data_IF_108500944853
#
_entry.id   IF_108500944853
#
_cell.length_a   1.000
_cell.length_b   1.000
_cell.length_c   1.000
_cell.angle_alpha   90.00
_cell.angle_beta   90.00
_cell.angle_gamma   90.00
#
_symmetry.space_group_name_H-M   'P 1'
#
loop_
_entity.id
_entity.type
_entity.pdbx_description
1 polymer ?
#
# COMPACT_ATOMS: atom_id res chain seq x y z
N UNK A 1 -38.05 -17.43 19.54
CA UNK A 1 -37.50 -17.09 20.55
C UNK A 1 -36.26 -17.63 20.65
N UNK A 2 -34.89 -17.05 20.34
CA UNK A 2 -33.80 -18.10 19.59
C UNK A 2 -32.52 -17.14 19.14
N UNK A 3 -32.07 -16.20 20.54
CA UNK A 3 -30.96 -15.31 20.09
C UNK A 3 -29.82 -15.97 19.71
N UNK A 4 -29.38 -16.30 18.73
CA UNK A 4 -28.24 -16.72 17.92
C UNK A 4 -27.20 -15.61 18.39
N UNK A 5 -26.38 -15.38 19.69
CA UNK A 5 -25.88 -14.39 19.45
C UNK A 5 -24.44 -15.20 19.36
N UNK A 6 -24.04 -14.63 18.03
CA UNK A 6 -22.75 -15.54 17.65
C UNK A 6 -21.65 -14.38 18.29
N UNK A 7 -20.71 -14.32 19.32
CA UNK A 7 -19.59 -13.61 19.72
C UNK A 7 -18.33 -13.99 18.80
N UNK A 8 -18.00 -13.24 18.16
CA UNK A 8 -16.21 -13.44 17.16
C UNK A 8 -15.49 -12.89 18.48
N UNK A 9 -14.64 -13.53 19.21
CA UNK A 9 -13.39 -13.35 19.81
C UNK A 9 -12.42 -12.95 18.76
N UNK A 10 -12.42 -11.69 18.45
CA UNK A 10 -11.20 -11.74 17.86
C UNK A 10 -9.92 -11.91 18.68
N UNK A 11 -9.08 -12.85 18.62
CA UNK A 11 -7.87 -13.24 19.23
C UNK A 11 -6.92 -12.15 19.00
N UNK A 12 -6.29 -11.78 20.11
CA UNK A 12 -5.36 -11.33 19.90
C UNK A 12 -4.10 -11.28 18.83
N UNK A 13 -4.53 -10.80 17.28
CA UNK A 13 -3.63 -10.26 17.05
C UNK A 13 -2.97 -9.04 17.32
N UNK A 14 -2.04 -9.21 17.89
CA UNK A 14 -1.28 -7.39 18.02
C UNK A 14 -1.35 -7.01 16.21
N UNK A 15 -1.64 -5.73 16.14
CA UNK A 15 -1.21 -5.62 14.65
C UNK A 15 0.38 -5.47 13.99
N UNK A 16 0.54 -6.81 14.44
CA UNK A 16 1.95 -6.88 14.37
C UNK A 16 2.54 -6.43 12.86
N UNK A 17 3.46 -5.52 13.42
CA UNK A 17 4.06 -4.80 12.37
C UNK A 17 5.29 -6.16 12.36
N UNK A 18 5.29 -7.05 11.27
CA UNK A 18 5.84 -7.92 11.15
C UNK A 18 6.75 -7.11 9.30
N UNK A 19 7.69 -6.92 9.29
CA UNK A 19 8.65 -6.35 8.05
C UNK A 19 9.15 -7.91 7.05
N UNK A 20 8.61 -8.89 7.63
CA UNK A 20 9.34 -9.90 6.73
C UNK A 20 8.31 -10.75 5.98
N UNK A 21 8.76 -10.18 4.52
CA UNK A 21 8.18 -10.63 3.19
C UNK A 21 8.47 -12.20 2.84
N UNK A 22 6.88 -12.46 1.88
CA UNK A 22 7.33 -13.62 1.37
C UNK A 22 8.28 -13.67 0.34
N UNK A 23 8.79 -14.94 -0.35
CA UNK A 23 9.64 -15.00 -0.83
C UNK A 23 9.31 -14.96 -2.72
N UNK A 24 9.07 -14.51 -3.54
CA UNK A 24 9.06 -14.35 -4.75
C UNK A 24 7.79 -13.24 -5.49
N UNK A 25 7.17 -12.87 -4.45
CA UNK A 25 5.96 -11.52 -4.87
C UNK A 25 6.73 -10.17 -4.50
N UNK A 26 6.63 -9.48 -4.95
CA UNK A 26 6.46 -8.11 -4.71
C UNK A 26 7.91 -6.82 -5.01
N UNK A 27 8.79 -7.16 -5.80
CA UNK A 27 9.91 -6.36 -5.76
C UNK A 27 9.82 -4.92 -6.27
N UNK A 28 10.07 -3.77 -6.10
CA UNK A 28 10.33 -2.76 -7.25
C UNK A 28 10.25 -3.02 -8.84
N UNK A 29 9.34 -3.18 -9.47
CA UNK A 29 9.37 -2.63 -10.77
C UNK A 29 10.18 -1.70 -11.36
N UNK A 30 10.71 -1.24 -12.34
CA UNK A 30 11.14 -0.21 -13.36
C UNK A 30 9.95 0.80 -13.19
N UNK A 31 8.91 0.70 -13.41
CA UNK A 31 7.64 1.66 -13.03
C UNK A 31 7.78 1.81 -11.43
N UNK A 32 8.09 1.52 -10.32
CA UNK A 32 7.86 1.70 -9.06
C UNK A 32 9.14 3.04 -8.99
N UNK A 33 9.95 2.84 -9.37
CA UNK A 33 10.74 4.18 -9.64
C UNK A 33 10.10 5.43 -10.59
N UNK A 34 8.96 5.54 -10.31
CA UNK A 34 8.36 6.34 -11.64
C UNK A 34 8.11 7.83 -10.48
N UNK A 35 8.19 8.96 -11.51
CA UNK A 35 8.52 10.56 -10.56
C UNK A 35 7.54 10.80 -9.54
N UNK A 36 6.27 10.41 -10.23
CA UNK A 36 4.83 10.65 -9.73
C UNK A 36 4.37 9.17 -9.04
N UNK A 37 3.80 9.02 -8.06
CA UNK A 37 3.41 8.25 -7.31
C UNK A 37 2.32 7.57 -8.04
N UNK A 38 1.70 6.35 -7.86
CA UNK A 38 0.68 5.38 -8.09
C UNK A 38 0.18 4.77 -6.58
N UNK A 39 -1.48 4.59 -6.67
CA UNK A 39 -1.81 4.03 -6.02
C UNK A 39 -1.40 2.19 -5.78
N UNK A 40 -1.06 2.24 -4.66
CA UNK A 40 -0.41 0.43 -4.29
C UNK A 40 0.99 1.11 -4.41
N UNK A 41 1.45 1.76 -4.52
CA UNK A 41 3.12 2.05 -4.32
C UNK A 41 3.66 2.32 -2.94
N UNK A 42 4.71 2.14 -2.86
CA UNK A 42 5.41 2.01 -1.87
C UNK A 42 6.03 2.93 -1.14
N UNK A 43 5.98 3.62 0.20
CA UNK A 43 6.27 4.77 0.69
C UNK A 43 6.87 4.04 2.33
N UNK A 44 7.63 5.09 2.70
CA UNK A 44 8.12 4.92 3.64
C UNK A 44 8.68 6.34 5.07
N UNK A 45 9.07 6.31 6.16
CA UNK A 45 9.80 7.03 6.55
C UNK A 45 10.63 7.99 5.55
N UNK A 46 11.13 8.82 5.38
CA UNK A 46 12.29 9.60 4.97
C UNK A 46 13.58 9.13 5.45
N UNK A 47 14.66 8.77 4.32
CA UNK A 47 16.04 8.65 4.92
C UNK A 47 16.01 7.37 5.51
N UNK A 48 15.01 6.56 5.55
CA UNK A 48 15.26 5.18 7.00
C UNK A 48 14.95 3.94 6.19
N UNK A 49 15.59 2.79 6.53
CA UNK A 49 15.02 1.48 5.66
C UNK A 49 14.03 1.16 7.35
N UNK A 50 13.62 1.45 7.84
CA UNK A 50 13.01 0.88 9.16
C UNK A 50 11.69 0.20 8.69
N UNK A 51 10.53 0.87 7.86
CA UNK A 51 9.22 0.39 7.50
C UNK A 51 8.99 0.90 5.90
N UNK A 52 8.14 -0.17 5.53
CA UNK A 52 7.56 0.19 4.14
C UNK A 52 6.20 0.03 4.48
N UNK A 53 5.41 0.76 3.75
CA UNK A 53 3.84 1.02 3.71
C UNK A 53 3.17 1.01 1.91
N UNK A 54 1.91 1.45 2.07
CA UNK A 54 1.03 1.52 1.18
C UNK A 54 1.05 3.10 0.85
N UNK A 55 1.21 3.79 -0.54
CA UNK A 55 0.77 5.22 -0.78
C UNK A 55 -0.96 4.35 -1.51
N UNK A 56 -2.22 5.04 -0.58
CA UNK A 56 -3.49 4.89 -1.09
C UNK A 56 -3.86 5.51 -2.92
N UNK A 57 -3.43 6.65 -2.67
CA UNK A 57 -3.62 7.44 -3.43
C UNK A 57 -3.47 8.86 -3.37
N UNK A 58 -4.24 9.96 -4.14
CA UNK A 58 -4.72 11.38 -3.66
C UNK A 58 -6.20 11.47 -3.35
N UNK A 59 -6.70 12.68 -2.82
CA UNK A 59 -7.62 13.09 -2.10
C UNK A 59 -7.90 14.58 -2.62
N UNK A 60 -9.06 15.14 -2.97
CA UNK A 60 -8.88 16.73 -3.26
C UNK A 60 -9.59 16.95 -1.85
N UNK A 61 -9.45 18.00 -1.17
CA UNK A 61 -9.31 18.66 -0.16
C UNK A 61 -9.82 20.18 -0.53
N UNK A 62 -11.07 21.00 -0.36
CA UNK A 62 -11.29 22.24 -0.35
C UNK A 62 -11.37 23.04 0.78
N UNK A 63 -10.43 23.63 1.26
CA UNK A 63 -10.13 24.78 2.44
C UNK A 63 -10.91 25.80 1.83
N UNK A 64 -11.25 26.54 3.04
CA UNK A 64 -12.74 27.57 3.43
C UNK A 64 -11.66 28.75 2.53
N UNK A 65 -10.21 28.89 2.29
CA UNK A 65 -9.50 30.11 1.96
C UNK A 65 -8.44 29.78 0.47
N UNK A 66 -8.27 28.81 0.69
CA UNK A 66 -7.47 28.37 -0.68
C UNK A 66 -8.05 27.06 -1.31
N UNK A 67 -9.18 26.97 -1.53
CA UNK A 67 -10.25 26.68 -2.62
C UNK A 67 -9.50 24.76 -2.27
N UNK A 68 -9.50 24.04 -3.55
CA UNK A 68 -8.84 22.29 -3.74
C UNK A 68 -7.69 22.12 -3.80
N UNK A 69 -7.24 21.64 -2.27
CA UNK A 69 -5.76 21.21 -2.83
C UNK A 69 -5.66 19.41 -2.86
N UNK A 70 -4.72 18.95 -3.73
CA UNK A 70 -4.48 17.40 -3.70
C UNK A 70 -3.52 17.30 -2.57
N UNK A 71 -3.77 16.04 -1.72
CA UNK A 71 -3.30 15.56 -0.52
C UNK A 71 -3.03 14.08 -1.18
N UNK A 72 -1.73 13.31 -1.12
CA UNK A 72 -1.57 11.98 -0.56
C UNK A 72 -2.27 11.36 0.53
N UNK A 73 -2.64 10.48 0.04
CA UNK A 73 -3.33 9.32 1.66
C UNK A 73 -2.67 7.98 1.86
N UNK A 74 -2.34 7.84 3.04
CA UNK A 74 -1.99 6.53 4.02
C UNK A 74 -2.52 6.54 5.11
N UNK A 75 -2.12 5.49 6.15
CA UNK A 75 -2.54 5.88 7.32
C UNK A 75 -1.49 6.15 8.30
N UNK A 76 -2.23 6.52 9.47
CA UNK A 76 -1.10 7.47 10.33
C UNK A 76 -0.10 6.84 11.14
N UNK A 77 -0.77 5.69 11.51
CA UNK A 77 0.57 4.30 11.65
C UNK A 77 1.81 4.64 10.81
N UNK A 78 1.90 4.48 9.32
CA UNK A 78 2.60 4.41 8.83
C UNK A 78 3.59 5.48 8.32
N UNK A 79 2.79 6.71 8.81
CA UNK A 79 3.62 8.24 8.89
C UNK A 79 4.39 8.12 10.32
N UNK A 80 3.76 7.61 11.34
CA UNK A 80 4.77 7.69 12.82
C UNK A 80 5.46 6.26 13.00
N UNK A 81 5.70 5.42 12.03
CA UNK A 81 6.13 4.48 12.33
C UNK A 81 7.52 4.67 13.04
N UNK A 82 8.30 5.59 12.75
CA UNK A 82 9.73 5.83 13.28
C UNK A 82 9.84 6.50 14.68
N UNK A 83 8.83 7.61 14.75
CA UNK A 83 8.58 8.90 15.80
C UNK A 83 7.25 8.81 15.45
N UNK A 84 7.11 8.65 17.22
CA UNK A 84 5.49 8.90 17.87
C UNK A 84 5.19 9.83 19.14
N UNK A 85 5.09 10.81 19.25
CA UNK A 85 4.46 10.92 20.53
C UNK A 85 2.95 10.65 21.09
N UNK A 86 2.75 10.80 22.20
CA UNK A 86 1.58 10.32 22.77
C UNK A 86 0.14 11.09 22.75
N UNK A 87 0.57 12.23 22.24
CA UNK A 87 -0.15 13.41 21.44
C UNK A 87 -0.48 12.97 19.99
N UNK A 88 0.21 12.96 19.45
CA UNK A 88 -0.29 12.33 18.04
C UNK A 88 -0.62 11.00 18.36
N UNK A 89 -0.54 10.28 18.99
CA UNK A 89 -0.90 9.08 19.04
C UNK A 89 -2.48 8.78 19.20
N UNK A 90 -3.12 10.01 20.19
CA UNK A 90 -4.02 10.20 20.65
C UNK A 90 -5.10 11.63 20.04
N UNK A 91 -4.39 12.72 19.35
CA UNK A 91 -5.04 13.54 18.82
C UNK A 91 -4.84 13.27 16.96
N UNK A 92 -3.67 12.75 16.83
CA UNK A 92 -3.29 12.79 15.36
C UNK A 92 -2.63 14.06 15.00
N UNK A 93 -1.80 14.22 13.88
CA UNK A 93 -1.73 15.80 13.51
C UNK A 93 -2.41 16.80 13.11
N UNK A 94 -2.84 17.84 13.51
CA UNK A 94 -3.31 19.12 13.27
C UNK A 94 -1.92 19.88 11.88
N UNK A 95 -2.90 20.20 10.87
CA UNK A 95 -2.31 21.32 10.15
C UNK A 95 -1.48 22.18 11.04
N UNK A 96 -0.15 22.94 10.24
CA UNK A 96 0.50 23.80 10.90
C UNK A 96 1.04 23.72 12.32
N UNK A 97 0.73 22.39 12.94
CA UNK A 97 1.69 21.76 13.91
C UNK A 97 3.08 22.40 14.27
N UNK A 98 3.89 22.90 14.57
CA UNK A 98 4.92 23.60 14.50
C UNK A 98 6.03 21.88 15.03
N UNK A 99 5.56 21.03 15.43
CA UNK A 99 6.66 20.03 15.66
C UNK A 99 6.77 19.46 14.86
N UNK A 100 5.66 19.23 14.07
CA UNK A 100 5.30 17.76 12.75
C UNK A 100 6.58 18.39 11.74
N UNK A 101 7.48 17.56 11.59
CA UNK A 101 8.20 17.23 10.78
C UNK A 101 8.60 16.10 9.70
N UNK A 102 7.29 15.30 10.21
CA UNK A 102 7.13 13.82 9.14
C UNK A 102 7.78 14.13 7.66
N UNK A 103 8.50 13.59 7.62
CA UNK A 103 8.85 13.36 5.95
C UNK A 103 8.56 11.87 5.34
N UNK A 104 8.24 11.93 4.25
CA UNK A 104 7.52 10.21 3.44
C UNK A 104 8.91 10.21 1.81
N UNK A 105 9.26 9.40 1.68
CA UNK A 105 9.80 8.62 0.93
C UNK A 105 8.66 7.35 -0.31
N UNK A 106 9.10 8.10 -1.80
CA UNK A 106 8.46 7.17 -2.56
C UNK A 106 9.56 6.95 -3.88
N UNK A 107 9.72 6.05 -4.09
CA UNK A 107 9.44 4.78 -3.44
C UNK A 107 10.09 4.67 -1.71
N UNK A 108 9.86 4.00 -0.56
CA UNK A 108 10.61 3.80 0.36
C UNK A 108 11.37 3.11 0.62
N UNK A 109 12.59 3.57 1.23
CA UNK A 109 14.45 3.79 0.96
C UNK A 109 14.87 1.94 1.13
N UNK A 110 13.94 1.42 2.36
CA UNK A 110 13.85 0.01 2.72
C UNK A 110 13.66 -0.70 1.41
N UNK A 111 12.36 -0.54 0.67
CA UNK A 111 12.20 -1.37 -0.65
C UNK A 111 13.22 -1.04 -1.97
N UNK A 112 13.44 0.15 -1.86
CA UNK A 112 14.55 0.80 -2.71
C UNK A 112 16.07 0.09 -2.40
N UNK A 113 16.24 -0.20 -1.33
CA UNK A 113 17.46 -1.29 -0.72
C UNK A 113 17.21 -2.75 -1.32
N UNK A 114 16.45 -3.01 -1.18
CA UNK A 114 16.14 -4.54 -1.08
C UNK A 114 15.92 -5.12 -2.51
N UNK A 115 15.54 -4.06 -3.39
CA UNK A 115 14.91 -3.88 -4.60
C UNK A 115 16.22 -4.07 -5.54
N UNK A 116 16.99 -3.12 -5.20
CA UNK A 116 18.60 -3.05 -5.71
C UNK A 116 19.36 -4.00 -5.27
N UNK A 117 19.38 -4.73 -4.00
CA UNK A 117 20.42 -5.78 -3.65
C UNK A 117 19.75 -7.20 -4.58
N UNK A 118 18.18 -7.61 -4.09
CA UNK A 118 17.68 -8.02 -5.43
C UNK A 118 18.15 -8.45 -6.78
N UNK A 119 18.62 -7.13 -7.15
CA UNK A 119 18.67 -7.21 -8.80
C UNK A 119 20.04 -7.36 -9.32
N UNK A 120 20.78 -6.69 -7.73
CA UNK A 120 22.25 -7.78 -8.12
C UNK A 120 22.67 -9.39 -7.74
N UNK A 121 22.12 -9.21 -6.89
CA UNK A 121 22.25 -10.76 -6.72
C UNK A 121 21.30 -11.70 -7.70
N UNK A 122 20.43 -11.22 -8.47
CA UNK A 122 20.13 -12.43 -9.28
C UNK A 122 20.62 -12.41 -10.95
N UNK A 123 21.15 -10.74 -10.88
CA UNK A 123 22.15 -10.39 -12.00
C UNK A 123 23.61 -11.31 -12.01
N UNK A 124 24.10 -11.33 -10.95
CA UNK A 124 25.27 -12.77 -9.99
C UNK A 124 24.92 -14.00 -10.51
N UNK A 125 23.38 -14.44 -10.44
CA UNK A 125 23.01 -15.94 -10.02
C UNK A 125 23.14 -16.13 -11.81
N UNK A 126 22.42 -15.43 -12.50
CA UNK A 126 22.21 -15.84 -13.57
C UNK A 126 23.57 -15.91 -14.81
N UNK A 127 24.24 -14.83 -14.57
CA UNK A 127 25.41 -14.56 -15.16
C UNK A 127 26.69 -15.92 -14.50
N UNK A 128 26.67 -16.17 -13.36
CA UNK A 128 27.57 -17.17 -12.78
C UNK A 128 27.09 -18.99 -13.33
N UNK A 129 25.59 -19.09 -13.66
CA UNK A 129 24.95 -19.89 -14.10
C UNK A 129 25.36 -20.65 -14.98
N UNK A 130 26.09 -22.04 -14.61
CA UNK A 130 26.92 -23.34 -15.52
C UNK A 130 26.36 -23.15 -16.74
N UNK A 131 25.07 -23.34 -16.86
CA UNK A 131 24.54 -23.36 -18.26
C UNK A 131 24.68 -22.56 -18.99
N UNK A 132 24.42 -21.24 -18.53
CA UNK A 132 24.84 -19.76 -19.20
C UNK A 132 26.09 -19.62 -19.84
N UNK A 133 27.22 -20.26 -18.86
CA UNK A 133 28.74 -19.78 -18.94
C UNK A 133 29.18 -20.38 -20.02
N UNK A 134 28.36 -22.06 -20.06
CA UNK A 134 29.04 -23.35 -20.87
C UNK A 134 28.49 -22.80 -22.39
N UNK A 135 27.29 -22.49 -22.20
CA UNK A 135 26.79 -22.07 -23.77
C UNK A 135 27.11 -21.06 -24.14
N UNK A 136 27.87 -20.13 -23.63
CA UNK A 136 28.05 -18.70 -23.76
C UNK A 136 29.63 -19.44 -24.75
N UNK A 137 30.29 -19.88 -23.98
CA UNK A 137 31.63 -20.58 -23.97
C UNK A 137 31.54 -21.30 -25.63
N UNK A 138 30.85 -21.98 -25.86
CA UNK A 138 30.89 -22.87 -26.79
C UNK A 138 30.47 -22.19 -28.02
N UNK A 139 29.36 -21.38 -27.71
CA UNK A 139 28.97 -20.13 -28.94
C UNK A 139 29.87 -19.62 -29.05
N UNK A 140 30.74 -18.68 -28.61
CA UNK A 140 32.01 -18.16 -28.65
C UNK A 140 33.33 -19.11 -29.44
N UNK A 141 32.73 -20.05 -29.88
CA UNK A 141 34.20 -21.39 -29.84
C UNK A 141 33.84 -22.06 -31.44
N UNK A 142 32.75 -21.31 -31.74
CA UNK A 142 31.72 -21.95 -32.65
C UNK A 142 31.72 -23.24 -32.62
N UNK A 143 31.14 -24.05 -31.62
CA UNK A 143 30.78 -25.31 -31.44
C UNK A 143 29.80 -26.12 -31.91
N UNK A 144 29.38 -27.28 -33.25
CA UNK A 144 28.40 -27.17 -34.40
C UNK A 144 27.50 -28.11 -32.86
N UNK A 145 28.30 -28.45 -31.66
CA UNK A 145 27.05 -28.90 -31.00
C UNK A 145 26.04 -28.62 -29.92
N UNK A 146 26.38 -27.02 -30.15
CA UNK A 146 25.34 -26.10 -29.52
C UNK A 146 23.84 -26.41 -30.75
N UNK A 147 23.07 -26.93 -29.93
CA UNK A 147 21.67 -26.95 -30.34
C UNK A 147 20.70 -25.84 -30.65
N UNK A 148 19.84 -25.47 -31.22
CA UNK A 148 19.04 -24.16 -30.88
C UNK A 148 18.14 -24.10 -30.09
N UNK A 149 17.70 -25.50 -29.42
CA UNK A 149 17.37 -24.76 -27.56
C UNK A 149 18.26 -24.14 -27.02
N UNK A 150 19.54 -25.02 -26.92
CA UNK A 150 20.31 -24.46 -26.11
C UNK A 150 21.11 -22.36 -26.46
N UNK A 151 20.92 -22.30 -27.56
CA UNK A 151 21.06 -20.84 -28.23
C UNK A 151 19.73 -20.08 -27.84
N UNK A 152 18.58 -20.54 -27.43
CA UNK A 152 17.25 -19.99 -27.34
C UNK A 152 17.32 -19.90 -26.19
N UNK A 153 17.38 -20.71 -24.67
CA UNK A 153 17.78 -20.66 -23.44
C UNK A 153 18.92 -19.47 -23.39
N UNK A 154 19.78 -19.60 -23.81
CA UNK A 154 21.37 -18.40 -23.79
C UNK A 154 20.35 -17.39 -24.35
N UNK A 155 19.95 -17.04 -25.28
CA UNK A 155 19.21 -15.90 -25.40
C UNK A 155 18.26 -15.53 -24.73
N UNK A 156 17.43 -16.04 -23.79
CA UNK A 156 16.44 -15.78 -23.23
C UNK A 156 16.80 -15.04 -21.55
N UNK A 157 17.94 -16.01 -20.77
CA UNK A 157 18.78 -15.47 -19.79
C UNK A 157 19.35 -14.26 -20.29
N UNK A 158 20.54 -14.18 -21.72
CA UNK A 158 20.87 -13.01 -21.67
C UNK A 158 19.70 -11.82 -21.71
N UNK A 159 18.60 -12.06 -22.29
CA UNK A 159 17.76 -10.80 -22.62
C UNK A 159 17.78 -10.45 -21.17
N UNK A 160 17.06 -11.34 -20.44
CA UNK A 160 16.81 -11.32 -18.68
C UNK A 160 17.89 -10.36 -17.70
N UNK A 161 19.15 -10.98 -17.67
CA UNK A 161 20.46 -10.12 -17.44
C UNK A 161 20.31 -8.31 -18.26
N UNK A 162 19.74 -8.61 -19.11
CA UNK A 162 19.96 -7.26 -19.87
C UNK A 162 18.87 -5.76 -19.33
N UNK A 163 17.18 -6.92 -19.18
CA UNK A 163 16.49 -6.08 -18.64
C UNK A 163 16.57 -5.88 -17.12
N UNK A 164 17.11 -6.74 -16.34
CA UNK A 164 17.89 -6.59 -15.05
C UNK A 164 18.99 -5.54 -14.86
N UNK A 165 19.69 -5.66 -15.59
CA UNK A 165 20.69 -4.10 -15.45
C UNK A 165 20.35 -2.56 -15.63
N UNK A 166 19.28 -2.70 -16.69
CA UNK A 166 18.39 -1.54 -16.89
C UNK A 166 17.62 -1.18 -15.73
N UNK A 167 17.00 -2.10 -15.64
CA UNK A 167 15.95 -1.54 -14.16
C UNK A 167 17.15 -0.94 -12.95
N UNK A 168 18.18 -1.74 -12.71
CA UNK A 168 19.33 -1.44 -11.88
C UNK A 168 19.70 0.13 -12.16
N UNK A 169 19.96 0.21 -13.16
CA UNK A 169 20.22 1.64 -13.84
C UNK A 169 19.39 2.70 -13.62
N UNK A 170 18.48 2.16 -13.75
CA UNK A 170 17.02 3.26 -13.69
C UNK A 170 16.81 3.23 -11.69
N UNK A 171 16.82 2.73 -11.36
CA UNK A 171 16.78 2.65 -9.89
C UNK A 171 17.78 3.48 -9.08
N UNK A 172 19.72 3.66 -9.47
CA UNK A 172 20.34 4.28 -9.40
C UNK A 172 19.90 5.58 -9.85
N UNK A 173 19.79 5.96 -11.14
CA UNK A 173 19.06 7.18 -11.68
C UNK A 173 18.35 8.22 -10.87
N UNK A 174 17.78 6.93 -10.61
CA UNK A 174 16.56 7.57 -9.55
C UNK A 174 16.75 8.44 -8.06
N UNK A 175 17.69 7.48 -7.45
CA UNK A 175 17.93 7.61 -6.38
C UNK A 175 19.48 8.95 -6.12
N UNK A 176 19.87 8.61 -7.17
CA UNK A 176 21.26 9.82 -7.43
C UNK A 176 20.52 11.29 -7.58
N UNK A 177 19.54 11.40 -8.23
CA UNK A 177 18.64 12.96 -8.34
C UNK A 177 17.84 13.03 -7.25
N UNK A 178 17.96 12.63 -5.82
CA UNK A 178 17.53 12.56 -4.72
C UNK A 178 16.13 13.04 -5.04
N UNK A 179 15.23 11.94 -5.57
CA UNK A 179 14.16 12.01 -6.12
C UNK A 179 12.94 11.20 -5.19
N UNK A 180 13.29 10.59 -3.93
CA UNK A 180 13.03 9.60 -2.94
C UNK A 180 11.72 10.71 -2.37
N UNK A 181 11.92 11.61 -1.78
CA UNK A 181 11.69 12.70 -1.25
C UNK A 181 10.45 13.01 -2.01
N UNK A 182 9.16 12.60 -1.14
CA UNK A 182 7.46 12.61 -2.08
C UNK A 182 6.82 13.52 -1.18
N UNK A 183 7.32 13.87 -0.11
CA UNK A 183 6.67 14.96 0.30
C UNK A 183 6.50 15.09 2.55
N UNK A 184 5.38 15.89 2.74
CA UNK A 184 5.43 15.87 4.20
C UNK A 184 4.29 15.75 4.80
N UNK A 185 4.02 15.13 6.20
CA UNK A 185 3.13 15.12 6.47
C UNK A 185 2.45 16.05 6.88
N UNK A 186 1.14 16.63 6.72
CA UNK A 186 -0.01 17.73 6.90
C UNK A 186 -0.80 17.47 7.57
N UNK A 187 -1.71 15.94 7.97
CA UNK A 187 -2.55 16.24 9.21
C UNK A 187 -2.70 14.59 9.27
N UNK A 188 -3.30 14.17 10.54
CA UNK A 188 -3.52 12.41 10.29
C UNK A 188 -4.67 12.40 11.56
N UNK A 189 -5.34 11.79 11.93
CA UNK A 189 -6.54 11.37 12.53
C UNK A 189 -5.73 10.76 14.20
N UNK A 190 -4.16 10.19 13.95
CA UNK A 190 -4.09 9.11 15.51
C UNK A 190 -5.14 8.25 15.13
N UNK A 191 -4.51 7.15 16.66
CA UNK A 191 -5.70 6.14 16.53
C UNK A 191 -6.75 6.19 17.52
N UNK A 192 -7.24 7.34 16.83
CA UNK A 192 -9.06 7.47 17.76
C UNK A 192 -10.17 6.80 16.79
N UNK A 193 -11.30 7.25 17.91
CA UNK A 193 -12.54 6.82 17.21
C UNK A 193 -13.41 7.77 16.40
N UNK A 194 -14.41 7.83 15.64
CA UNK A 194 -15.26 8.56 15.60
C UNK A 194 -16.27 8.43 16.75
N UNK A 195 -17.65 9.35 16.95
CA UNK A 195 -18.77 9.52 17.48
C UNK A 195 -19.55 7.70 17.58
N UNK A 196 -19.56 7.16 16.13
CA UNK A 196 -20.44 5.45 16.25
C UNK A 196 -19.25 4.70 16.46
N UNK A 197 -18.09 5.12 17.01
CA UNK A 197 -16.88 4.04 17.70
C UNK A 197 -16.34 3.78 16.51
N UNK A 198 -16.19 3.89 15.02
CA UNK A 198 -15.62 3.86 14.06
C UNK A 198 -14.07 4.12 14.42
N UNK A 199 -13.12 2.80 14.03
CA UNK A 199 -11.37 3.17 14.38
C UNK A 199 -11.30 4.31 12.93
N UNK A 200 -10.11 4.86 13.61
CA UNK A 200 -9.62 5.85 12.76
C UNK A 200 -8.03 5.77 12.66
N UNK A 201 -7.52 5.68 11.34
CA UNK A 201 -6.48 5.74 11.32
C UNK A 201 -5.77 6.21 9.60
N UNK A 202 -5.35 7.18 9.55
CA UNK A 202 -5.43 7.90 8.20
C UNK A 202 -4.28 9.13 8.90
N UNK A 203 -3.25 9.17 7.52
CA UNK A 203 -2.43 10.36 7.10
C UNK A 203 -2.74 10.97 6.09
N UNK A 204 -3.02 12.57 5.69
CA UNK A 204 -2.69 13.43 4.64
C UNK A 204 -1.23 13.58 4.32
N UNK A 205 -0.63 13.66 3.06
CA UNK A 205 0.52 13.98 2.42
C UNK A 205 0.03 15.24 2.11
N UNK A 206 1.01 16.18 2.09
CA UNK A 206 1.61 17.50 1.11
C UNK A 206 2.53 17.04 0.06
N UNK A 207 2.63 16.33 -0.86
CA UNK A 207 2.84 16.05 -2.12
C UNK A 207 3.10 17.09 -2.84
N UNK A 208 4.44 17.23 -3.23
CA UNK A 208 5.43 17.87 -4.59
C UNK A 208 4.02 18.32 -5.62
N UNK A 209 3.91 19.46 -6.33
CA UNK A 209 2.86 19.60 -7.04
C UNK A 209 3.02 19.15 -8.52
N UNK A 210 4.63 18.86 -8.34
CA UNK A 210 5.02 18.10 -9.62
C UNK A 210 5.14 17.00 -9.61
N UNK A 211 5.13 16.42 -8.43
CA UNK A 211 4.70 14.60 -8.47
C UNK A 211 3.39 14.37 -8.35
N UNK A 212 2.47 14.97 -8.62
CA UNK A 212 0.80 14.86 -8.76
C UNK A 212 0.45 13.53 -9.80
N UNK A 213 -0.21 12.26 -9.86
CA UNK A 213 -0.70 11.40 -10.55
C UNK A 213 -2.31 11.25 -10.41
N UNK A 214 -2.82 10.71 -11.34
CA UNK A 214 -4.20 10.53 -11.38
C UNK A 214 -4.55 9.21 -10.47
N UNK A 215 -5.89 8.54 -9.82
CA UNK A 215 -5.73 7.80 -9.05
C UNK A 215 -5.84 6.20 -10.23
N UNK A 216 -5.12 5.98 -10.94
CA UNK A 216 -5.26 4.99 -11.83
C UNK A 216 -6.00 3.67 -11.44
N UNK A 217 -6.99 3.10 -11.63
CA UNK A 217 -7.39 2.03 -11.98
C UNK A 217 -6.27 1.01 -12.82
N UNK A 218 -6.07 -0.03 -12.05
CA UNK A 218 -5.55 -1.28 -12.80
C UNK A 218 -5.91 -2.06 -14.24
N UNK A 219 -5.21 -1.90 -15.20
CA UNK A 219 -5.79 -2.13 -16.38
C UNK A 219 -5.97 -3.87 -16.56
N UNK A 220 -6.82 -4.48 -17.20
CA UNK A 220 -7.16 -6.18 -17.29
C UNK A 220 -6.10 -6.70 -17.32
N UNK A 221 -4.68 -6.60 -18.00
CA UNK A 221 -3.98 -6.44 -17.84
C UNK A 221 -2.62 -6.42 -17.05
N UNK A 222 -3.45 -5.92 -16.05
CA UNK A 222 -2.62 -5.77 -14.45
C UNK A 222 -3.23 -6.68 -13.68
N UNK A 223 -4.54 -7.10 -13.92
CA UNK A 223 -5.30 -8.04 -13.15
C UNK A 223 -4.93 -9.74 -13.00
N UNK A 224 -5.01 -10.42 -12.12
CA UNK A 224 -4.56 -11.99 -12.13
C UNK A 224 -5.33 -12.75 -12.89
N UNK A 225 -5.22 -13.52 -13.96
CA UNK A 225 -6.24 -14.39 -14.40
C UNK A 225 -7.22 -14.84 -13.98
N UNK A 226 -7.13 -14.95 -12.80
CA UNK A 226 -8.63 -15.76 -11.60
C UNK A 226 -9.47 -14.71 -11.14
N UNK A 227 -9.19 -13.37 -11.47
CA UNK A 227 -9.51 -12.38 -11.13
C UNK A 227 -10.20 -11.32 -11.96
N UNK A 228 -10.11 -11.48 -13.50
CA UNK A 228 -10.40 -10.93 -14.47
C UNK A 228 -12.06 -10.75 -14.47
N UNK A 229 -12.69 -12.45 -14.09
CA UNK A 229 -13.57 -11.92 -14.32
C UNK A 229 -15.10 -11.24 -13.57
N UNK A 230 -14.46 -11.04 -12.61
CA UNK A 230 -14.92 -10.37 -11.86
C UNK A 230 -14.09 -8.99 -11.15
N UNK A 231 -13.42 -8.25 -11.74
CA UNK A 231 -13.36 -6.87 -12.44
C UNK A 231 -13.92 -6.31 -13.08
N UNK A 232 -14.68 -5.15 -13.18
CA UNK A 232 -15.54 -4.42 -13.80
C UNK A 232 -15.29 -3.13 -13.93
N UNK A 233 -14.47 -2.88 -13.71
CA UNK A 233 -13.94 -1.60 -13.87
C UNK A 233 -13.90 -0.85 -15.37
N UNK A 234 -14.82 -0.08 -15.88
CA UNK A 234 -15.17 0.21 -16.93
C UNK A 234 -13.49 1.83 -17.55
N UNK A 235 -13.90 2.37 -16.63
CA UNK A 235 -12.98 4.00 -16.11
C UNK A 235 -11.67 3.75 -15.54
N UNK A 236 -10.52 4.28 -16.32
CA UNK A 236 -9.50 4.94 -16.16
C UNK A 236 -8.76 4.50 -14.96
N UNK A 237 -9.50 5.82 -14.55
CA UNK A 237 -9.67 6.46 -12.66
C UNK A 237 -10.76 6.31 -11.88
N UNK A 238 -10.38 6.18 -10.53
CA UNK A 238 -11.22 5.81 -9.63
C UNK A 238 -12.57 6.24 -9.25
N UNK A 239 -13.38 6.01 -8.94
CA UNK A 239 -14.32 6.89 -9.40
C UNK A 239 -15.15 7.45 -7.55
N UNK A 240 -15.71 8.50 -7.73
CA UNK A 240 -16.25 8.65 -6.06
C UNK A 240 -16.43 7.19 -5.12
N UNK A 241 -17.13 7.89 -3.92
CA UNK A 241 -17.06 7.02 -2.55
C UNK A 241 -18.81 6.60 -2.98
N UNK A 242 -18.50 4.93 -2.58
CA UNK A 242 -19.72 4.13 -2.80
C UNK A 242 -19.88 3.71 -1.12
N UNK A 243 -21.28 3.83 -1.21
CA UNK A 243 -21.35 3.33 0.34
C UNK A 243 -21.45 1.70 0.13
N UNK A 244 -21.38 1.17 1.57
CA UNK A 244 -20.71 -0.36 1.86
C UNK A 244 -22.35 -0.74 1.84
N UNK A 245 -22.83 -1.58 0.83
CA UNK A 245 -24.29 -2.57 1.17
C UNK A 245 -23.94 -4.17 0.95
N UNK A 246 -24.68 -4.35 1.64
CA UNK A 246 -24.95 -5.82 0.92
C UNK A 246 -23.63 -6.99 1.59
N UNK A 247 -23.58 -8.04 1.04
CA UNK A 247 -22.45 -8.32 0.47
C UNK A 247 -22.21 -7.70 -0.68
N UNK A 248 -20.29 -7.34 -0.81
CA UNK A 248 -20.02 -6.24 -1.80
C UNK A 248 -18.77 -7.44 -1.95
N UNK A 249 -18.11 -6.88 -3.36
CA UNK A 249 -16.79 -7.39 -3.90
C UNK A 249 -16.03 -6.20 -3.06
N UNK A 250 -14.65 -6.58 -2.90
CA UNK A 250 -14.03 -5.57 -2.72
C UNK A 250 -12.51 -5.82 -3.24
N UNK A 251 -11.84 -4.92 -3.75
CA UNK A 251 -10.39 -4.84 -4.57
C UNK A 251 -9.45 -3.80 -3.65
N UNK A 252 -8.45 -4.11 -3.73
CA UNK A 252 -7.16 -3.24 -3.69
C UNK A 252 -5.69 -3.70 -3.99
N UNK A 253 -5.14 -2.58 -4.30
CA UNK A 253 -3.64 -2.21 -4.52
C UNK A 253 -2.91 -2.02 -3.62
N UNK A 254 -2.05 -2.77 -2.94
CA UNK A 254 -1.30 -2.74 -1.90
C UNK A 254 0.39 -2.91 -2.03
N UNK A 255 1.18 -2.39 -1.82
CA UNK A 255 2.84 -2.91 -2.41
C UNK A 255 2.87 -4.08 -1.62
N UNK A 256 2.83 -4.77 -1.32
CA UNK A 256 3.29 -6.50 -0.69
C UNK A 256 2.09 -7.57 -1.65
N UNK A 257 1.08 -7.23 -1.47
CA UNK A 257 0.13 -8.06 -2.21
C UNK A 257 0.18 -7.90 -3.62
N UNK A 258 0.17 -6.55 -3.95
CA UNK A 258 -0.28 -5.95 -5.21
C UNK A 258 -1.61 -5.80 -5.10
N UNK A 259 -2.42 -6.19 -6.35
CA UNK A 259 -3.97 -6.82 -6.22
C UNK A 259 -4.82 -7.92 -5.63
N UNK A 260 -5.21 -7.52 -4.96
CA UNK A 260 -5.77 -8.26 -4.17
C UNK A 260 -7.65 -8.52 -4.30
N UNK A 261 -8.36 -9.65 -3.90
CA UNK A 261 -10.04 -9.24 -3.45
C UNK A 261 -10.29 -10.15 -2.19
N UNK A 262 -11.30 -9.29 -2.00
CA UNK A 262 -12.10 -10.11 -1.22
C UNK A 262 -13.59 -9.64 -1.03
N UNK A 263 -14.31 -10.26 0.01
CA UNK A 263 -15.88 -9.85 -0.09
C UNK A 263 -16.70 -9.38 1.24
N UNK A 264 -16.95 -8.39 0.98
CA UNK A 264 -17.73 -7.95 2.31
C UNK A 264 -18.48 -8.98 3.13
N UNK A 265 -18.41 -9.88 4.73
CA UNK A 265 -19.24 -10.65 4.83
C UNK A 265 -20.67 -10.30 5.56
N UNK A 266 -21.34 -11.19 6.15
CA UNK A 266 -22.76 -10.76 6.59
C UNK A 266 -22.40 -9.59 8.14
N UNK A 267 -21.26 -10.25 8.91
CA UNK A 267 -20.63 -9.76 9.96
C UNK A 267 -19.74 -8.20 9.13
N UNK A 268 -20.37 -7.38 9.10
CA UNK A 268 -19.12 -6.01 8.47
C UNK A 268 -18.76 -5.33 9.68
N UNK A 269 -18.69 -5.70 10.90
CA UNK A 269 -17.92 -4.78 12.01
C UNK A 269 -17.18 -6.13 13.01
N UNK A 270 -15.98 -5.36 13.03
CA UNK A 270 -15.06 -6.40 14.04
C UNK A 270 -14.91 -5.42 15.02
N UNK A 271 -14.82 -6.04 16.34
CA UNK A 271 -14.69 -5.21 17.64
C UNK A 271 -13.14 -5.23 17.71
N UNK A 272 -12.57 -4.15 17.80
CA UNK A 272 -11.03 -4.45 17.53
C UNK A 272 -10.47 -3.56 18.60
N UNK A 273 -9.17 -3.74 18.93
CA UNK A 273 -8.96 -3.28 20.64
C UNK A 273 -7.56 -2.80 20.10
N UNK A 274 -8.16 -1.06 20.31
CA UNK A 274 -6.52 0.07 20.27
C UNK A 274 -6.23 0.24 21.05
N UNK A 275 -5.07 0.23 21.08
CA UNK A 275 -3.74 0.83 22.20
C UNK A 275 -3.51 1.86 21.65
N UNK A 276 -3.28 3.24 22.39
CA UNK A 276 -2.88 4.25 22.74
C UNK A 276 -1.93 4.53 23.62
N UNK A 277 -1.12 5.24 23.48
CA UNK A 277 0.37 5.69 24.96
C UNK A 277 -0.13 6.85 25.39
N UNK A 278 -0.70 7.01 26.27
CA UNK A 278 -0.58 8.40 26.91
C UNK A 278 0.42 8.87 27.68
N UNK A 279 0.11 10.17 28.10
CA UNK A 279 1.25 11.18 28.17
C UNK A 279 1.86 10.87 29.76
N UNK A 280 1.88 9.63 30.22
CA UNK A 280 2.56 9.11 31.13
C UNK A 280 3.36 8.06 30.80
N UNK A 281 3.43 7.73 29.51
CA UNK A 281 4.09 6.26 28.77
C UNK A 281 3.54 5.03 29.55
N UNK A 282 1.66 5.10 29.66
CA UNK A 282 0.76 3.99 29.49
C UNK A 282 0.08 3.82 28.78
N UNK A 283 0.14 2.40 28.01
CA UNK A 283 -1.29 1.80 27.43
C UNK A 283 -2.18 1.84 28.04
N UNK A 284 -3.16 2.69 27.18
CA UNK A 284 -4.28 2.80 27.40
C UNK A 284 -5.11 1.75 26.59
N UNK A 285 -6.00 1.07 26.41
CA UNK A 285 -7.07 0.56 25.79
C UNK A 285 -8.35 0.50 25.64
N UNK A 286 -8.82 0.73 24.27
CA UNK A 286 -10.30 1.08 24.10
C UNK A 286 -10.87 0.21 22.95
N UNK A 287 -12.19 -0.09 23.12
CA UNK A 287 -12.86 -0.91 21.90
C UNK A 287 -13.49 -0.50 21.04
N UNK A 288 -13.09 -0.56 19.64
CA UNK A 288 -13.71 0.28 18.15
C UNK A 288 -14.22 -0.40 17.45
N UNK A 289 -14.81 -0.43 16.16
CA UNK A 289 -15.38 -0.90 15.25
C UNK A 289 -14.45 -0.19 13.61
N UNK A 290 -14.35 -1.72 12.81
CA UNK A 290 -13.70 -1.61 11.50
C UNK A 290 -14.27 -2.37 10.46
N UNK A 291 -14.18 -1.88 9.37
CA UNK A 291 -15.11 -3.19 8.40
C UNK A 291 -13.98 -4.22 8.08
N UNK A 292 -15.10 -5.26 8.09
CA UNK A 292 -14.14 -6.84 8.06
C UNK A 292 -14.31 -7.42 6.14
N UNK A 293 -13.51 -7.64 6.13
CA UNK A 293 -13.45 -7.93 4.63
C UNK A 293 -12.20 -10.02 4.52
N UNK A 294 -13.33 -10.40 4.08
CA UNK A 294 -13.12 -11.96 3.91
C UNK A 294 -11.86 -12.26 2.92
N UNK A 295 -10.90 -12.96 2.68
CA UNK A 295 -10.09 -13.22 1.12
C UNK A 295 -10.75 -13.74 0.21
N UNK A 296 -10.89 -13.61 -1.27
CA UNK A 296 -10.94 -14.53 -2.04
C UNK A 296 -10.64 -15.20 -2.58
N UNK A 297 -10.46 -16.88 -3.03
CA UNK A 297 -9.32 -17.62 -3.63
C UNK A 297 -8.87 -16.66 -5.22
N UNK A 298 -7.66 -17.51 -5.71
CA UNK A 298 -6.96 -18.23 -4.86
C UNK A 298 -5.82 -17.45 -3.74
N UNK A 299 -5.76 -16.37 -3.51
CA UNK A 299 -5.24 -15.79 -2.44
C UNK A 299 -6.10 -16.37 -0.55
N UNK A 300 -5.01 -16.77 0.18
CA UNK A 300 -5.31 -16.73 1.40
C UNK A 300 -5.98 -15.54 2.37
N UNK A 301 -5.19 -14.66 2.14
CA UNK A 301 -5.44 -13.03 2.80
C UNK A 301 -5.57 -12.36 1.88
N UNK A 302 -6.06 -11.24 2.04
CA UNK A 302 -6.62 -9.98 1.61
C UNK A 302 -6.01 -8.96 1.56
N UNK A 303 -4.69 -8.71 2.62
CA UNK A 303 -3.81 -8.24 3.00
C UNK A 303 -2.73 -8.72 3.67
N UNK A 304 -1.32 -8.36 3.45
CA UNK A 304 -0.21 -8.57 4.09
C UNK A 304 0.31 -7.00 4.81
N UNK A 305 1.45 -7.41 5.31
CA UNK A 305 1.98 -6.02 6.79
C UNK A 305 2.57 -5.61 4.95
N UNK A 306 2.46 -4.34 5.06
CA UNK A 306 2.89 -3.28 3.76
C UNK A 306 1.55 -2.80 3.59
N UNK A 307 0.71 -3.59 3.42
CA UNK A 307 -0.45 -3.16 2.73
C UNK A 307 -1.41 -1.88 2.88
N UNK A 308 -1.02 -1.59 4.29
CA UNK A 308 -1.45 -0.47 5.41
C UNK A 308 -1.37 0.99 4.24
N UNK A 309 -2.77 1.65 4.28
CA UNK A 309 -2.92 2.54 3.27
C UNK A 309 -3.45 2.76 1.53
N UNK A 310 -3.66 1.27 1.42
CA UNK A 310 -4.04 0.91 0.51
C UNK A 310 -5.50 1.38 0.45
N UNK A 311 -6.20 2.21 -1.15
CA UNK A 311 -7.28 2.18 -1.24
C UNK A 311 -8.65 0.83 -1.39
N UNK A 312 -9.18 0.80 -0.54
CA UNK A 312 -10.22 -0.60 -0.87
C UNK A 312 -10.96 0.50 -1.87
N UNK A 313 -11.86 -0.39 -3.20
CA UNK A 313 -12.36 -0.17 -4.06
C UNK A 313 -13.56 -1.00 -4.55
N UNK A 314 -14.28 -1.08 -5.14
CA UNK A 314 -15.20 -1.97 -5.69
C UNK A 314 -14.86 -2.16 -6.88
N UNK A 315 -15.12 -3.55 -7.35
CA UNK A 315 -14.65 -4.75 -8.77
C UNK A 315 -15.16 -3.29 -10.11
N UNK A 316 -16.26 -2.51 -10.03
CA UNK A 316 -16.56 -0.97 -10.78
C UNK A 316 -15.30 -0.18 -10.72
N UNK A 317 -14.63 0.28 -9.88
CA UNK A 317 -13.80 1.10 -9.37
C UNK A 317 -14.30 2.42 -8.73
N UNK A 318 -15.05 2.38 -8.30
CA UNK A 318 -15.71 3.34 -6.83
C UNK A 318 -14.91 3.19 -5.67
N UNK A 319 -14.22 3.98 -5.16
CA UNK A 319 -13.51 4.35 -3.90
C UNK A 319 -14.78 3.91 -2.63
N UNK A 320 -14.58 2.64 -1.65
CA UNK A 320 -15.01 2.40 -0.79
C UNK A 320 -14.16 2.83 0.37
N UNK A 321 -13.20 3.02 1.08
CA UNK A 321 -12.28 3.07 1.75
C UNK A 321 -10.54 3.19 2.25
N UNK A 322 -10.14 2.85 3.28
CA UNK A 322 -8.52 3.01 4.11
C UNK A 322 -8.31 1.45 4.23
N UNK A 323 -7.74 0.45 3.87
CA UNK A 323 -7.27 -0.42 4.29
C UNK A 323 -6.27 0.15 5.55
N UNK A 324 -6.26 -0.28 6.59
CA UNK A 324 -5.59 -0.65 7.83
C UNK A 324 -4.86 -1.71 8.18
N UNK A 325 -4.94 -2.80 8.11
CA UNK A 325 -4.36 -4.39 8.51
C UNK A 325 -5.29 -5.29 8.61
N UNK A 326 -5.12 -6.35 9.40
CA UNK A 326 -5.76 -7.22 9.41
C UNK A 326 -5.29 -8.57 9.87
N UNK A 327 -6.16 -9.67 10.29
CA UNK A 327 -5.35 -10.63 11.02
C UNK A 327 -5.37 -11.69 9.69
N UNK A 328 -3.87 -11.95 9.55
CA UNK A 328 -2.77 -12.91 8.71
C UNK A 328 -3.52 -14.55 9.15
N UNK A 329 -3.72 -14.97 10.11
CA UNK A 329 -4.31 -16.21 10.81
C UNK A 329 -5.61 -16.42 10.04
N UNK A 330 -6.67 -15.38 9.96
CA UNK A 330 -7.88 -15.24 9.41
C UNK A 330 -7.63 -15.41 8.17
N UNK A 331 -6.73 -14.76 8.17
CA UNK A 331 -6.44 -14.08 6.35
C UNK A 331 -7.57 -12.72 5.97
N UNK A 332 -7.93 -12.22 7.10
CA UNK A 332 -9.03 -11.28 6.83
C UNK A 332 -8.69 -9.86 6.99
N UNK A 333 -8.80 -8.58 6.27
CA UNK A 333 -8.74 -7.58 6.15
C UNK A 333 -9.87 -6.21 6.96
N UNK A 334 -9.32 -5.57 7.29
CA UNK A 334 -9.88 -4.19 8.15
C UNK A 334 -9.53 -2.92 7.33
N UNK A 335 -10.69 -2.37 7.03
CA UNK A 335 -10.34 -0.66 6.43
C UNK A 335 -11.64 0.27 7.26
N UNK A 336 -11.24 1.55 6.99
CA UNK A 336 -12.01 2.42 7.62
C UNK A 336 -12.96 2.75 6.35
N UNK A 337 -14.33 2.99 6.40
CA UNK A 337 -15.01 3.73 5.22
C UNK A 337 -14.96 5.13 4.83
N UNK A 338 -15.05 5.09 3.52
CA UNK A 338 -15.06 6.58 2.97
C UNK A 338 -15.85 7.54 3.29
N UNK A 339 -17.24 7.36 4.21
CA UNK A 339 -17.79 8.33 4.66
C UNK A 339 -17.10 8.81 6.11
N UNK A 340 -16.83 7.84 7.14
CA UNK A 340 -16.44 8.12 8.08
C UNK A 340 -14.60 8.79 8.49
N UNK A 341 -14.25 8.45 7.09
CA UNK A 341 -12.61 8.63 6.37
C UNK A 341 -13.05 10.53 6.26
N UNK A 342 -13.75 10.47 5.40
CA UNK A 342 -14.00 12.41 5.04
C UNK A 342 -14.54 13.17 5.77
N UNK A 343 -15.48 12.65 6.28
CA UNK A 343 -16.17 13.31 8.22
C UNK A 343 -14.71 13.83 8.78
N UNK A 344 -13.98 12.71 8.93
CA UNK A 344 -12.83 13.06 9.74
C UNK A 344 -11.78 14.00 9.21
N UNK A 345 -11.61 13.97 7.94
CA UNK A 345 -10.42 14.67 7.07
C UNK A 345 -11.21 16.06 7.95
N UNK A 346 -12.34 16.14 7.55
CA UNK A 346 -12.95 17.83 7.52
C UNK A 346 -13.03 18.21 8.94
N UNK A 347 -13.40 17.29 10.08
CA UNK A 347 -13.23 17.90 11.64
C UNK A 347 -11.48 17.85 11.85
N UNK A 348 -10.31 17.24 10.93
CA UNK A 348 -8.81 18.03 11.98
C UNK A 348 -8.78 19.07 10.86
N UNK A 349 -8.84 18.99 9.49
CA UNK A 349 -8.59 19.83 8.79
C UNK A 349 -9.44 21.87 8.68
N UNK A 350 -10.82 21.39 9.12
CA UNK A 350 -11.69 22.43 8.76
C UNK A 350 -11.93 22.93 7.81
N UNK A 351 -11.31 21.90 6.60
CA UNK A 351 -12.16 21.75 4.96
C UNK A 351 -13.54 21.68 4.84
N UNK A 352 -13.92 21.93 3.83
CA UNK A 352 -15.35 22.30 3.71
C UNK A 352 -15.92 20.86 2.92
N UNK A 353 -15.00 20.36 1.98
CA UNK A 353 -15.52 19.22 1.27
C UNK A 353 -14.14 18.21 1.12
N UNK A 354 -14.36 17.33 0.99
CA UNK A 354 -13.39 15.83 0.75
C UNK A 354 -13.83 15.10 -0.47
N UNK A 355 -12.84 14.48 -1.59
CA UNK A 355 -13.83 13.70 -2.89
C UNK A 355 -12.34 13.44 -3.73
N UNK A 356 -12.64 11.99 -4.35
CA UNK A 356 -11.73 10.93 -4.63
C UNK A 356 -11.58 12.64 -6.03
N UNK A 357 -10.30 12.45 -6.84
CA UNK A 357 -10.22 12.78 -8.02
C UNK A 357 -10.50 12.65 -9.58
N UNK A 358 -11.22 13.66 -9.93
CA UNK A 358 -11.95 13.33 -11.39
C UNK A 358 -10.29 12.88 -12.36
#
# INVERSE_FOLDING_TARGET
MGLHHVAVELRRGSLLQFHSRPSEEGFLTKNDWSFEPCMGGSIGPHSSTFSSSTFGGFLEVQHPSEGWKLYGLTNHHCVTALESTADWDKHGIVPGNPENNLTIDYPSLDDHTLAIKHYKEKIEDLSASESYVSIKKRMDEDDPSVSPNEKHAYERTRTEISHLKHTLNHAHKYFLRDQLLLGKVYASSGYRMNTKKHILDWALLEVDSNRVSKNRLPSIDDIPRGSRASYLALKEVLDGPVAVRGEMGVCKIGRSTGFSEGVLGEIRKADIQCWFRDANDNWDKTRGLAYLVYPKAPRLTFGEPGDSGSFVFSPQGSFIGLYMGGDREAGTGLFIEAGDLFEDIKQVTGALEVRIPS
#
